data_IF_622410059595
#
_entry.id   IF_622410059595
#
_cell.length_a   1.000
_cell.length_b   1.000
_cell.length_c   1.000
_cell.angle_alpha   90.00
_cell.angle_beta   90.00
_cell.angle_gamma   90.00
#
_symmetry.space_group_name_H-M   'P 1'
#
loop_
_entity.id
_entity.type
_entity.pdbx_description
1 polymer ?
#
# COMPACT_ATOMS: atom_id res chain seq x y z
N UNK A 1 -2.27 -5.54 -2.29
CA UNK A 1 -1.25 -4.29 -1.04
C UNK A 1 -0.43 -3.86 -2.17
N UNK A 2 0.13 -2.75 -2.51
CA UNK A 2 1.48 -2.42 -3.12
C UNK A 2 2.17 -1.21 -2.00
N UNK A 3 2.93 -1.50 -2.16
CA UNK A 3 4.23 -0.68 -1.66
C UNK A 3 4.52 0.51 -2.73
N UNK A 4 5.28 1.41 -3.30
CA UNK A 4 5.28 2.10 -4.17
C UNK A 4 5.98 3.16 -3.49
N UNK A 5 6.62 4.49 -4.43
CA UNK A 5 7.86 5.47 -4.04
C UNK A 5 8.73 5.28 -3.80
N UNK A 6 9.48 5.61 -2.78
CA UNK A 6 10.88 5.32 -2.55
C UNK A 6 11.15 3.92 -2.05
N UNK A 7 10.30 3.64 -1.15
CA UNK A 7 10.23 2.18 -0.43
C UNK A 7 10.30 1.01 -1.68
N UNK A 8 9.86 1.06 -2.37
CA UNK A 8 9.41 -0.27 -3.30
C UNK A 8 10.76 -0.34 -4.58
N UNK A 9 11.55 0.63 -4.59
CA UNK A 9 12.61 0.65 -5.46
C UNK A 9 14.07 0.57 -4.63
N UNK A 10 14.15 0.70 -3.07
CA UNK A 10 15.47 0.11 -2.50
C UNK A 10 14.77 0.71 -0.76
N UNK A 11 14.99 -0.61 -0.63
CA UNK A 11 14.64 -0.84 1.07
C UNK A 11 15.77 -0.60 2.09
N UNK A 12 16.97 0.19 1.20
CA UNK A 12 18.08 0.84 1.87
C UNK A 12 17.67 2.24 1.97
N UNK A 13 16.25 2.85 1.50
CA UNK A 13 16.14 4.16 1.08
C UNK A 13 14.95 4.78 2.02
N UNK A 14 15.20 4.10 3.23
CA UNK A 14 14.31 4.64 4.71
C UNK A 14 15.09 5.55 4.88
N UNK A 15 15.13 6.94 4.46
CA UNK A 15 16.12 7.98 6.09
C UNK A 15 15.11 7.58 6.58
N UNK A 16 15.46 8.12 8.53
CA UNK A 16 14.57 8.33 9.70
C UNK A 16 13.21 9.48 9.46
N UNK A 17 13.27 10.31 8.31
CA UNK A 17 12.24 10.88 8.15
C UNK A 17 10.95 10.71 6.88
N UNK A 18 11.18 9.20 5.83
CA UNK A 18 10.77 8.83 5.10
C UNK A 18 9.29 8.14 5.01
N UNK A 19 7.62 8.56 4.75
CA UNK A 19 6.86 7.89 4.75
C UNK A 19 6.56 6.81 3.81
N UNK A 20 6.12 6.27 4.71
CA UNK A 20 5.72 4.82 3.78
C UNK A 20 4.10 4.88 3.01
N UNK A 21 4.31 4.79 1.56
CA UNK A 21 3.76 4.81 0.38
C UNK A 21 3.20 3.40 0.34
N UNK A 22 1.48 3.14 0.86
CA UNK A 22 1.02 1.92 0.36
C UNK A 22 -0.40 2.45 -0.84
N UNK A 23 -0.58 1.68 -1.26
CA UNK A 23 -1.57 1.00 -2.31
C UNK A 23 -2.34 0.12 -1.92
N UNK A 24 -3.60 0.66 -1.57
CA UNK A 24 -4.67 -0.67 -1.69
C UNK A 24 -5.87 -0.51 -2.57
N UNK A 25 -6.76 -2.15 -2.70
CA UNK A 25 -7.72 -2.04 -3.29
C UNK A 25 -8.86 -2.67 -2.59
N UNK A 26 -9.99 -2.42 -2.71
CA UNK A 26 -11.00 -2.95 -1.71
C UNK A 26 -10.82 -2.97 -0.54
N UNK A 27 -10.67 -1.38 0.14
CA UNK A 27 -10.69 -1.12 1.34
C UNK A 27 -12.23 -0.24 1.27
N UNK A 28 -13.41 -0.93 2.18
CA UNK A 28 -13.90 -0.25 2.40
C UNK A 28 -13.75 1.41 2.52
N UNK A 29 -14.46 2.48 2.11
CA UNK A 29 -14.33 3.66 2.31
C UNK A 29 -14.55 3.92 3.95
N UNK A 30 -15.54 3.66 4.57
CA UNK A 30 -15.81 4.29 6.24
C UNK A 30 -14.35 3.06 7.10
N UNK A 31 -14.05 2.29 6.25
CA UNK A 31 -12.73 1.34 7.27
C UNK A 31 -11.64 2.30 6.93
N UNK A 32 -11.77 3.47 6.14
CA UNK A 32 -9.99 3.52 5.95
C UNK A 32 -9.44 4.29 6.80
N UNK A 33 -10.03 5.37 7.82
CA UNK A 33 -9.36 5.98 9.30
C UNK A 33 -9.29 4.95 10.11
N UNK A 34 -9.77 4.12 9.98
CA UNK A 34 -9.42 2.93 11.00
C UNK A 34 -8.14 1.81 10.84
N UNK A 35 -8.08 1.75 9.54
CA UNK A 35 -6.84 1.36 8.96
C UNK A 35 -6.24 1.84 8.94
N UNK A 36 -5.89 2.99 8.43
CA UNK A 36 -4.54 4.23 8.57
C UNK A 36 -3.98 4.19 9.96
N UNK A 37 -4.60 4.88 11.36
CA UNK A 37 -4.57 4.81 12.77
C UNK A 37 -3.89 3.32 12.85
N UNK A 38 -4.74 1.85 12.75
CA UNK A 38 -3.82 0.64 12.83
C UNK A 38 -2.61 0.37 12.15
N UNK A 39 -2.22 0.94 11.02
CA UNK A 39 -1.26 0.81 10.35
C UNK A 39 -0.24 2.22 11.18
N UNK A 40 -0.45 3.47 11.60
CA UNK A 40 0.34 4.56 12.55
C UNK A 40 0.96 3.76 13.80
N UNK A 41 -0.23 3.10 14.03
CA UNK A 41 -0.13 2.46 15.79
C UNK A 41 1.57 1.41 15.66
N UNK A 42 1.31 0.89 14.62
CA UNK A 42 1.90 -0.23 14.23
C UNK A 42 3.83 0.18 13.58
N UNK A 43 3.85 1.36 13.38
CA UNK A 43 5.09 2.26 13.15
C UNK A 43 5.26 3.33 13.56
N UNK A 44 6.77 3.76 13.36
CA UNK A 44 7.03 5.15 13.64
C UNK A 44 6.77 5.77 12.59
N UNK A 45 7.36 5.42 11.49
CA UNK A 45 7.41 5.84 10.08
C UNK A 45 6.10 6.96 10.04
N UNK A 46 5.59 8.04 9.01
CA UNK A 46 4.50 8.58 8.61
C UNK A 46 4.10 7.45 7.90
N UNK A 47 3.16 7.42 7.23
CA UNK A 47 2.48 6.26 6.02
C UNK A 47 1.24 7.07 5.59
N UNK A 48 1.14 7.35 4.23
CA UNK A 48 0.85 7.44 2.97
C UNK A 48 -0.34 6.29 2.60
N UNK A 49 -1.69 6.67 2.69
CA UNK A 49 -2.59 4.93 2.18
C UNK A 49 -3.31 5.65 1.16
N UNK A 50 -2.88 5.13 0.15
CA UNK A 50 -3.70 5.51 -1.32
C UNK A 50 -4.84 4.48 -1.60
N UNK A 51 -6.04 4.61 -1.87
CA UNK A 51 -7.21 3.97 -2.46
C UNK A 51 -6.97 3.82 -3.85
N UNK A 52 -6.85 2.68 -4.79
CA UNK A 52 -6.45 2.84 -5.78
C UNK A 52 -7.82 3.00 -6.52
N UNK A 53 -8.95 2.63 -5.83
CA UNK A 53 -10.08 3.28 -6.28
C UNK A 53 -10.53 4.73 -6.52
N UNK A 54 -10.03 6.00 -5.94
CA UNK A 54 -9.45 7.21 -5.54
C UNK A 54 -8.53 8.19 -6.23
N UNK A 55 -7.72 7.05 -6.34
CA UNK A 55 -6.47 8.13 -7.38
C UNK A 55 -6.34 8.42 -8.51
N UNK A 56 -5.54 9.39 -8.67
CA UNK A 56 -5.85 9.83 -10.30
C UNK A 56 -4.54 8.18 -11.05
N UNK A 57 -5.15 8.49 -12.56
CA UNK A 57 -4.90 7.54 -13.37
C UNK A 57 -3.25 7.57 -13.64
N UNK A 58 -2.91 8.37 -13.37
CA UNK A 58 -1.38 8.68 -13.81
C UNK A 58 -0.31 7.76 -12.34
N UNK A 59 -1.39 8.07 -11.26
CA UNK A 59 -0.73 7.45 -9.90
C UNK A 59 -1.07 6.20 -9.86
N UNK A 60 -2.20 5.63 -10.41
CA UNK A 60 -2.71 4.13 -10.77
C UNK A 60 -1.60 3.75 -11.54
N UNK A 61 -1.53 4.45 -12.37
CA UNK A 61 -0.80 3.60 -13.38
C UNK A 61 1.40 3.78 -13.54
N UNK A 62 1.76 4.10 -12.29
CA UNK A 62 2.91 4.51 -12.11
C UNK A 62 2.78 3.21 -10.80
N UNK A 63 1.87 3.46 -9.85
CA UNK A 63 1.90 2.09 -8.60
C UNK A 63 1.90 0.94 -9.24
N UNK A 64 1.43 0.46 -10.45
CA UNK A 64 0.90 -0.78 -11.09
C UNK A 64 2.00 -0.75 -11.89
N UNK A 65 2.83 -0.36 -12.25
CA UNK A 65 4.43 -0.29 -13.05
C UNK A 65 5.70 -0.59 -12.71
N UNK A 66 5.45 0.21 -10.87
CA UNK A 66 6.61 0.45 -10.53
C UNK A 66 6.80 0.23 -9.03
N UNK A 67 5.34 -0.22 -8.42
CA UNK A 67 5.10 -0.75 -7.15
C UNK A 67 5.66 -2.52 -7.12
N UNK A 68 5.85 -2.60 -5.65
CA UNK A 68 5.72 -4.03 -5.48
C UNK A 68 4.54 -4.46 -4.73
N UNK A 69 3.98 -5.79 -5.21
CA UNK A 69 2.99 -6.14 -4.51
C UNK A 69 2.94 -7.04 -3.40
N UNK A 70 2.84 -6.49 -2.06
CA UNK A 70 3.07 -7.07 -0.56
C UNK A 70 1.76 -7.98 -0.72
N UNK A 71 1.05 -7.57 -0.87
CA UNK A 71 -0.14 -8.39 -0.85
C UNK A 71 -1.84 -8.70 -1.87
N UNK A 72 -1.55 -10.33 -2.62
CA UNK A 72 -2.94 -10.09 -3.04
C UNK A 72 -3.79 -11.22 -2.42
N UNK A 73 -4.84 -10.36 -1.98
CA UNK A 73 -5.91 -11.07 -0.83
C UNK A 73 -7.00 -11.85 -2.17
N UNK A 74 -6.58 -12.03 -3.59
CA UNK A 74 -7.31 -13.18 -4.20
C UNK A 74 -6.33 -15.13 -4.24
N UNK A 75 -4.96 -14.43 -4.33
CA UNK A 75 -3.90 -15.47 -4.28
C UNK A 75 -4.20 -16.62 -3.22
N UNK A 76 -4.84 -16.16 -2.28
CA UNK A 76 -5.03 -16.60 -0.86
C UNK A 76 -5.98 -17.97 -1.24
N UNK A 77 -7.79 -17.32 -2.00
CA UNK A 77 -8.82 -18.33 -2.60
C UNK A 77 -7.80 -19.18 -3.28
N UNK A 78 -7.14 -19.27 -4.02
CA UNK A 78 -6.32 -20.33 -4.76
C UNK A 78 -5.54 -21.74 -4.20
N UNK A 79 -5.07 -20.54 -3.17
CA UNK A 79 -4.14 -22.09 -2.44
C UNK A 79 -4.91 -23.06 -1.84
N UNK A 80 -6.01 -22.31 -0.87
CA UNK A 80 -7.13 -23.02 -0.31
C UNK A 80 -7.85 -23.91 -0.82
N UNK A 81 -7.49 -24.15 -2.47
CA UNK A 81 -8.96 -24.75 -3.40
C UNK A 81 -8.26 -25.78 -4.22
N UNK A 82 -7.05 -25.54 -3.72
CA UNK A 82 -6.27 -27.15 -4.54
C UNK A 82 -5.42 -28.19 -3.91
#
# INVERSE_FOLDING_TARGET
VYVFGSLAQDDSLLPETSDIDLAVYGLDPRLYFRALGRIQDATEFGVDLITMESCSDSLKEAILKEGRLLYDGRAKGKAEAS
#
